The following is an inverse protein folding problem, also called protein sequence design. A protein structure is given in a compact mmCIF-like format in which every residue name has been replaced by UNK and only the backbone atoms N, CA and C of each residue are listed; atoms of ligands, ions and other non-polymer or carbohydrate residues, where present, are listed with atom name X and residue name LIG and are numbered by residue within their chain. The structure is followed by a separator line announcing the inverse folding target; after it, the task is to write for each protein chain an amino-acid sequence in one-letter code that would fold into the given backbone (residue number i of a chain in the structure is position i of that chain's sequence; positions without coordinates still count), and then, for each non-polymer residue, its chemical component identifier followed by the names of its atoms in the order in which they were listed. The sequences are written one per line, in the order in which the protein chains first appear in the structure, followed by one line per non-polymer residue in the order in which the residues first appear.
data_IF_778162125410
#
_entry.id   IF_778162125410
#
_cell.length_a   1.000
_cell.length_b   1.000
_cell.length_c   1.000
_cell.angle_alpha   90.00
_cell.angle_beta   90.00
_cell.angle_gamma   90.00
#
_symmetry.space_group_name_H-M   'P 1'
#
loop_
_entity.id
_entity.type
_entity.pdbx_description
1 polymer ?
#
# COMPACT_ATOMS: atom_id res chain seq x y z
N UNK A 1 0.40 -9.80 25.74
CA UNK A 1 0.56 -8.58 24.91
C UNK A 1 1.46 -8.71 24.22
N UNK A 2 0.91 -8.47 22.56
CA UNK A 2 2.34 -9.29 21.19
C UNK A 2 3.15 -7.57 21.77
N UNK A 3 4.12 -7.97 21.51
CA UNK A 3 5.39 -6.62 21.38
C UNK A 3 5.33 -5.83 20.02
N UNK A 4 4.78 -5.10 19.90
CA UNK A 4 5.03 -3.92 18.70
C UNK A 4 5.86 -3.73 17.77
N UNK A 5 7.24 -4.20 18.25
CA UNK A 5 8.37 -4.27 17.45
C UNK A 5 8.43 -5.95 16.60
N UNK A 6 7.87 -7.01 17.17
CA UNK A 6 7.48 -7.89 16.39
C UNK A 6 6.07 -8.21 15.71
N UNK A 7 5.40 -7.73 15.94
CA UNK A 7 4.50 -7.06 14.76
C UNK A 7 5.10 -6.47 13.61
N UNK A 8 5.73 -5.15 13.81
CA UNK A 8 6.89 -4.72 12.91
C UNK A 8 7.27 -5.41 12.14
N UNK A 9 8.23 -6.70 12.48
CA UNK A 9 9.20 -7.28 11.67
C UNK A 9 8.15 -8.31 11.04
N UNK A 10 6.80 -8.65 11.29
CA UNK A 10 6.13 -9.82 10.69
C UNK A 10 5.59 -9.21 9.28
N UNK A 11 5.44 -7.60 9.39
CA UNK A 11 4.13 -6.84 8.33
C UNK A 11 5.31 -6.44 7.50
N UNK A 12 6.17 -5.71 7.90
CA UNK A 12 7.53 -5.12 7.39
C UNK A 12 8.86 -6.13 7.09
N UNK A 13 9.01 -7.13 6.02
CA UNK A 13 9.91 -8.07 5.52
C UNK A 13 11.20 -7.20 5.84
N UNK A 14 11.59 -7.08 6.51
CA UNK A 14 13.42 -6.52 6.66
C UNK A 14 13.96 -7.51 6.38
N UNK A 15 14.10 -8.32 5.63
CA UNK A 15 15.04 -9.47 4.65
C UNK A 15 15.27 -9.04 3.26
N UNK A 16 16.31 -8.92 3.05
CA UNK A 16 17.07 -8.23 1.86
C UNK A 16 15.90 -9.02 0.38
N UNK A 17 15.02 -9.90 0.35
CA UNK A 17 14.17 -9.96 -0.99
C UNK A 17 13.05 -8.94 -0.36
N UNK A 18 12.76 -9.42 1.22
CA UNK A 18 11.32 -8.35 1.29
C UNK A 18 11.50 -6.45 0.89
N UNK A 19 13.32 -6.29 1.19
CA UNK A 19 13.24 -4.93 0.95
C UNK A 19 12.75 -4.68 -0.83
N UNK A 20 13.97 -5.42 -1.22
CA UNK A 20 13.52 -5.83 -2.86
C UNK A 20 12.62 -5.71 -3.40
N UNK A 21 11.55 -6.40 -2.77
CA UNK A 21 9.91 -6.34 -3.20
C UNK A 21 9.39 -5.07 -2.85
N UNK A 22 9.58 -4.97 -1.73
CA UNK A 22 8.86 -3.75 -1.35
C UNK A 22 9.56 -2.19 -2.21
N UNK A 23 10.56 -1.86 -2.63
CA UNK A 23 11.16 -1.41 -3.36
C UNK A 23 10.58 -1.52 -4.63
N UNK A 24 10.26 -2.57 -5.53
CA UNK A 24 9.89 -2.59 -6.75
C UNK A 24 8.74 -2.21 -6.60
N UNK A 25 7.33 -3.06 -5.80
CA UNK A 25 5.89 -2.63 -5.84
C UNK A 25 5.69 -1.49 -5.63
N UNK A 26 6.92 -0.59 -5.00
CA UNK A 26 6.50 0.67 -4.18
C UNK A 26 6.45 1.78 -6.33
N UNK A 27 7.63 1.07 -7.06
CA UNK A 27 8.18 1.87 -8.13
C UNK A 27 6.72 1.76 -8.65
N UNK A 28 6.41 0.57 -8.81
CA UNK A 28 5.35 0.42 -9.77
C UNK A 28 4.00 0.95 -9.41
N UNK A 29 3.29 0.84 -7.85
CA UNK A 29 2.19 1.80 -7.61
C UNK A 29 2.28 3.18 -7.48
N UNK A 30 3.56 3.60 -7.92
CA UNK A 30 4.07 5.15 -8.17
C UNK A 30 3.36 5.27 -9.80
N UNK A 31 4.11 4.54 -10.18
CA UNK A 31 3.80 4.54 -12.11
C UNK A 31 2.05 4.18 -12.34
N UNK A 32 1.45 3.17 -11.25
CA UNK A 32 -0.12 3.20 -11.70
C UNK A 32 -0.56 4.48 -11.16
N UNK A 33 -0.14 4.88 -10.22
CA UNK A 33 -1.04 6.15 -9.07
C UNK A 33 -0.96 7.37 -10.10
N UNK A 34 0.66 7.81 -10.73
CA UNK A 34 0.85 8.67 -11.70
C UNK A 34 -0.13 8.65 -13.01
N UNK A 35 -0.25 7.36 -13.52
CA UNK A 35 -1.10 7.33 -14.50
C UNK A 35 -2.52 7.39 -14.88
N UNK A 36 -2.89 6.96 -13.24
CA UNK A 36 -4.15 7.02 -13.34
C UNK A 36 -4.74 8.52 -12.71
N UNK A 37 -3.66 9.35 -12.17
CA UNK A 37 -3.43 10.65 -12.06
C UNK A 37 -3.86 11.20 -12.98
N UNK A 38 -3.12 11.03 -14.35
CA UNK A 38 -2.97 11.89 -15.25
C UNK A 38 -4.26 11.35 -16.67
N UNK A 39 -4.94 10.53 -16.40
CA UNK A 39 -5.95 9.71 -17.64
C UNK A 39 -6.99 10.73 -16.64
N UNK A 40 -7.37 10.01 -15.13
CA UNK A 40 -8.41 10.45 -14.73
C UNK A 40 -8.93 11.81 -14.23
N UNK A 41 -7.89 12.44 -13.48
CA UNK A 41 -7.55 13.86 -13.10
C UNK A 41 -7.34 15.03 -14.34
N UNK A 42 -7.13 14.61 -15.63
CA UNK A 42 -5.65 15.74 -16.23
C UNK A 42 -5.13 16.92 -15.89
N UNK A 43 -4.95 16.68 -14.55
CA UNK A 43 -4.24 17.68 -14.65
C UNK A 43 -2.93 16.96 -13.66
N UNK A 44 -1.52 16.82 -14.42
CA UNK A 44 -0.55 16.16 -14.27
C UNK A 44 0.40 16.66 -12.91
N UNK A 45 -0.80 17.03 -11.19
CA UNK A 45 0.27 17.24 -10.72
C UNK A 45 1.44 15.67 -9.95
N UNK A 46 2.49 15.25 -10.64
CA UNK A 46 3.17 14.48 -10.72
C UNK A 46 3.66 14.16 -8.92
N UNK A 47 4.51 15.37 -8.82
CA UNK A 47 4.58 15.94 -7.42
C UNK A 47 3.41 15.93 -5.92
N UNK A 48 2.49 15.34 -5.91
CA UNK A 48 1.48 14.92 -5.37
C UNK A 48 1.09 13.51 -5.24
N UNK A 49 1.17 12.94 -6.34
CA UNK A 49 0.72 11.89 -6.51
C UNK A 49 1.80 10.92 -6.47
N UNK A 50 3.15 11.42 -6.41
CA UNK A 50 4.47 10.45 -6.14
C UNK A 50 4.29 10.43 -4.33
N UNK A 51 4.11 11.18 -3.82
CA UNK A 51 4.02 11.70 -2.61
C UNK A 51 2.49 10.39 -1.89
N UNK A 52 1.70 10.43 -2.39
CA UNK A 52 0.78 9.96 -1.91
C UNK A 52 1.13 8.22 -2.32
N UNK A 53 1.55 7.77 -3.43
CA UNK A 53 1.93 6.75 -3.66
C UNK A 53 2.34 6.39 -2.45
N UNK A 54 4.02 6.86 -2.80
CA UNK A 54 5.09 6.51 -1.79
C UNK A 54 4.75 6.44 -0.64
N UNK A 55 4.17 7.45 0.45
CA UNK A 55 3.56 7.28 1.70
C UNK A 55 2.43 6.52 1.57
N UNK A 56 1.77 6.46 1.05
CA UNK A 56 0.54 5.33 1.15
C UNK A 56 1.37 3.93 1.51
N UNK A 57 2.22 3.29 0.74
CA UNK A 57 3.15 2.10 0.91
C UNK A 57 3.67 1.60 2.29
N UNK A 58 4.49 2.74 2.49
CA UNK A 58 5.02 2.84 4.02
C UNK A 58 3.61 2.72 4.75
N UNK A 59 2.78 4.25 4.64
CA UNK A 59 1.70 4.03 6.31
C UNK A 59 1.08 3.08 6.09
N UNK A 60 0.44 2.26 4.82
CA UNK A 60 -0.46 1.04 4.95
C UNK A 60 -0.28 0.01 5.75
N UNK A 61 1.31 -0.46 5.44
CA UNK A 61 1.67 -1.29 6.62
C UNK A 61 1.97 -1.24 8.17
N UNK A 62 2.49 0.10 8.21
CA UNK A 62 2.33 0.66 9.87
C UNK A 62 0.98 1.14 10.40
N UNK A 63 0.04 1.59 9.61
CA UNK A 63 -1.53 1.70 10.51
C UNK A 63 -1.77 0.18 10.43
N UNK A 64 -1.44 -0.77 9.63
CA UNK A 64 -1.71 -2.13 9.69
C UNK A 64 -1.45 -2.79 11.04
N UNK A 65 0.24 -3.08 11.39
CA UNK A 65 0.81 -3.12 11.90
C UNK A 65 0.23 -2.18 13.91
N UNK A 66 0.10 -0.86 13.37
CA UNK A 66 -0.49 -0.35 15.12
C UNK A 66 -1.48 -0.75 15.15
N UNK A 67 -2.71 -1.21 14.28
CA UNK A 67 -4.34 -1.39 14.67
C UNK A 67 -4.46 -2.84 14.97
N UNK A 68 -3.35 -3.68 14.31
CA UNK A 68 -3.07 -5.08 14.62
C UNK A 68 -2.89 -5.47 15.93
N UNK A 69 -2.08 -4.42 16.52
CA UNK A 69 -1.57 -4.75 18.21
C UNK A 69 -2.36 -4.28 18.93
N UNK A 70 -3.05 -3.73 19.04
CA UNK A 70 -4.42 -2.89 19.58
C UNK A 70 -5.77 -4.04 19.54
N UNK A 71 -5.92 -4.49 18.28
CA UNK A 71 -7.25 -5.14 18.13
C UNK A 71 -7.22 -6.50 18.20
N UNK A 72 -8.25 -6.96 19.73
CA UNK A 72 -8.31 -8.23 19.73
C UNK A 72 -9.02 -9.08 18.80
N UNK A 73 -8.95 -8.58 18.02
CA UNK A 73 -10.42 -9.37 16.55
C UNK A 73 -10.16 -10.29 16.34
N UNK A 74 -11.58 -11.58 16.06
CA UNK A 74 -11.13 -12.75 15.87
C UNK A 74 -10.49 -12.65 14.22
N UNK A 75 -9.74 -14.05 14.19
CA UNK A 75 -8.97 -14.23 12.96
C UNK A 75 -9.34 -13.90 11.77
N UNK A 76 -10.80 -14.24 11.03
CA UNK A 76 -11.75 -14.22 10.43
C UNK A 76 -11.95 -12.81 10.18
N UNK A 77 -12.22 -11.73 11.11
CA UNK A 77 -12.66 -10.73 10.69
C UNK A 77 -11.38 -9.65 10.34
N UNK A 78 -10.04 -10.16 11.23
CA UNK A 78 -8.92 -9.52 10.98
C UNK A 78 -8.17 -9.72 9.38
N UNK A 79 -8.37 -10.99 9.00
CA UNK A 79 -8.26 -11.10 7.65
C UNK A 79 -8.53 -10.07 6.87
N UNK A 80 -10.22 -9.78 6.65
CA UNK A 80 -10.98 -8.99 5.79
C UNK A 80 -10.26 -7.81 5.87
N UNK A 81 -10.48 -6.79 7.08
CA UNK A 81 -10.41 -5.72 7.65
C UNK A 81 -8.47 -5.42 7.38
N UNK A 82 -7.86 -6.20 7.48
CA UNK A 82 -6.37 -5.82 7.09
C UNK A 82 -6.25 -6.08 5.43
N UNK A 83 -6.65 -7.06 5.00
CA UNK A 83 -6.16 -7.32 3.67
C UNK A 83 -6.70 -6.13 2.54
N UNK A 84 -8.13 -5.80 3.16
CA UNK A 84 -8.64 -4.88 2.10
C UNK A 84 -9.37 -3.39 2.72
N UNK A 85 -9.85 -3.57 4.17
CA UNK A 85 -10.83 -2.28 4.27
C UNK A 85 -9.55 -1.59 5.25
N UNK A 86 -8.74 -1.64 5.20
CA UNK A 86 -8.05 -0.80 6.33
C UNK A 86 -6.79 0.04 4.87
N UNK A 87 -6.44 -0.74 4.20
CA UNK A 87 -5.96 -0.13 3.15
C UNK A 87 -6.27 0.63 2.21
N UNK A 88 -7.49 0.47 2.15
CA UNK A 88 -8.31 1.37 1.13
C UNK A 88 -8.93 2.50 1.60
N UNK A 89 -9.30 2.59 3.38
CA UNK A 89 -9.22 3.75 4.13
C UNK A 89 -7.88 4.22 4.27
N UNK A 90 -6.38 4.09 4.05
CA UNK A 90 -5.44 5.01 4.05
C UNK A 90 -5.05 4.99 2.95
N UNK A 91 -5.42 4.80 1.62
CA UNK A 91 -5.64 5.64 0.26
C UNK A 91 -6.67 6.52 0.22
N UNK A 92 -7.56 6.46 0.86
CA UNK A 92 -8.86 7.51 0.53
C UNK A 92 -8.46 8.54 1.69
N UNK A 93 -8.02 8.34 2.81
CA UNK A 93 -7.30 9.76 3.88
C UNK A 93 -6.50 10.22 3.15
N UNK A 94 -4.84 9.50 2.35
CA UNK A 94 -4.35 10.37 1.86
C UNK A 94 -4.50 11.02 0.76
N UNK A 95 -5.21 10.69 -0.38
CA UNK A 95 -6.01 11.00 -1.41
C UNK A 95 -7.09 12.69 -1.22
N UNK A 96 -7.31 12.12 0.35
CA UNK A 96 -7.88 13.41 0.48
C UNK A 96 -7.40 14.71 0.97
N UNK A 97 -6.02 13.99 1.75
CA UNK A 97 -5.56 15.05 2.07
C UNK A 97 -4.33 15.81 0.99
N UNK A 98 -4.19 14.72 0.14
CA UNK A 98 -2.83 15.41 -0.74
C UNK A 98 -3.35 15.86 -2.32
N UNK A 99 -4.19 15.09 -2.87
CA UNK A 99 -5.17 15.65 -4.08
C UNK A 99 -6.38 16.85 -4.28
N UNK A 100 -5.73 18.06 -5.20
CA UNK A 100 -5.90 18.87 -5.00
C UNK A 100 -6.97 18.92 -6.23
N UNK A 101 -8.52 17.82 -6.13
CA UNK A 101 -8.86 17.82 -7.35
C UNK A 101 -10.63 17.57 -6.56
N UNK A 102 -11.34 17.57 -7.12
CA UNK A 102 -13.35 17.48 -6.59
C UNK A 102 -13.04 16.25 -6.01
N UNK A 103 -13.84 15.90 -4.98
CA UNK A 103 -13.73 14.72 -4.06
C UNK A 103 -14.43 13.60 -4.87
N UNK A 104 -15.26 13.68 -6.32
CA UNK A 104 -15.72 12.58 -6.88
C UNK A 104 -14.21 12.26 -7.99
N UNK A 105 -13.53 13.51 -8.02
CA UNK A 105 -12.10 12.84 -8.96
C UNK A 105 -11.39 12.20 -7.85
N UNK A 106 -11.11 12.76 -6.88
CA UNK A 106 -9.54 12.25 -5.32
C UNK A 106 -10.65 10.60 -5.46
N UNK A 107 -11.77 10.20 -5.16
CA UNK A 107 -12.45 8.60 -4.58
C UNK A 107 -12.35 8.05 -5.79
N UNK A 108 -12.26 8.41 -7.38
CA UNK A 108 -11.81 7.39 -8.59
C UNK A 108 -10.85 6.94 -8.57
N UNK A 109 -9.68 8.14 -8.16
CA UNK A 109 -8.14 8.21 -8.86
C UNK A 109 -7.77 7.12 -7.35
N UNK A 110 -8.48 7.00 -6.35
CA UNK A 110 -8.08 6.15 -4.82
C UNK A 110 -8.47 5.05 -5.29
N UNK A 111 -9.37 4.78 -5.72
CA UNK A 111 -10.24 3.40 -5.76
C UNK A 111 -9.10 2.62 -6.81
N UNK A 112 -8.89 3.25 -8.04
CA UNK A 112 -8.12 2.65 -9.08
C UNK A 112 -6.69 2.80 -8.01
N UNK A 113 -6.18 3.45 -7.41
CA UNK A 113 -4.45 3.15 -7.19
C UNK A 113 -4.99 2.38 -5.74
N UNK A 114 -5.78 2.33 -5.23
CA UNK A 114 -6.05 1.08 -3.74
C UNK A 114 -6.45 -0.78 -4.83
N UNK A 115 -6.94 -0.83 -6.49
CA UNK A 115 -6.87 -2.09 -6.97
C UNK A 115 -5.46 -2.49 -7.62
N UNK A 116 -4.46 -1.51 -8.13
CA UNK A 116 -3.40 -1.44 -8.83
C UNK A 116 -2.82 -1.94 -7.62
N UNK A 117 -2.80 -1.68 -6.45
CA UNK A 117 -1.99 -1.95 -4.63
C UNK A 117 -2.34 -3.17 -4.48
N UNK A 118 -3.29 -3.66 -4.98
CA UNK A 118 -3.76 -4.91 -4.46
C UNK A 118 -4.08 -5.97 -5.58
N UNK A 119 -3.52 -5.78 -6.35
CA UNK A 119 -3.13 -6.20 -7.44
C UNK A 119 -1.37 -6.57 -7.70
N UNK A 120 -0.62 -5.46 -7.10
CA UNK A 120 1.21 -5.73 -6.85
C UNK A 120 0.90 -6.44 -5.98
N UNK A 121 0.15 -6.12 -4.75
CA UNK A 121 0.36 -7.00 -3.28
C UNK A 121 0.36 -8.61 -3.43
N UNK A 122 -0.94 -8.73 -4.08
CA UNK A 122 -1.45 -10.22 -4.42
C UNK A 122 -1.06 -11.04 -5.17
N UNK A 123 -0.37 -10.01 -6.28
CA UNK A 123 0.02 -11.25 -8.04
C UNK A 123 1.55 -10.78 -7.84
N UNK A 124 1.93 -9.38 -7.90
CA UNK A 124 3.22 -9.25 -8.31
C UNK A 124 4.69 -9.39 -7.02
N UNK A 125 4.12 -9.09 -6.18
CA UNK A 125 4.71 -9.09 -4.49
C UNK A 125 5.79 -10.24 -4.62
N UNK A 126 4.44 -11.62 -4.91
CA UNK A 126 4.59 -12.95 -4.44
C UNK A 126 6.06 -13.46 -5.39
N UNK A 127 5.40 -12.66 -6.86
CA UNK A 127 6.63 -13.04 -7.74
C UNK A 127 7.92 -12.41 -7.73
N UNK A 128 8.10 -11.38 -7.06
CA UNK A 128 9.12 -10.81 -7.03
C UNK A 128 10.34 -11.60 -5.76
N UNK A 129 9.49 -11.84 -4.91
CA UNK A 129 10.32 -12.56 -3.44
C UNK A 129 10.30 -13.80 -4.09
N UNK A 130 9.34 -14.54 -4.55
CA UNK A 130 10.27 -16.01 -5.09
C UNK A 130 11.76 -15.91 -5.66
N UNK A 131 11.37 -15.02 -6.69
CA UNK A 131 12.75 -14.72 -7.58
C UNK A 131 13.60 -14.26 -6.78
N UNK A 132 14.02 -13.16 -5.50
CA UNK A 132 14.43 -12.77 -5.43
C UNK A 132 15.36 -14.09 -4.52
N UNK A 133 14.47 -14.74 -3.57
CA UNK A 133 14.98 -15.53 -2.25
C UNK A 133 15.93 -16.71 -2.88
N UNK A 134 15.02 -17.31 -4.52
CA UNK A 134 15.57 -17.96 -5.26
C UNK A 134 17.50 -18.08 -6.11
N UNK A 135 17.27 -16.70 -5.94
CA UNK A 135 18.58 -16.16 -6.68
C UNK A 135 19.81 -15.84 -5.17
N UNK A 136 19.44 -15.86 -4.20
CA UNK A 136 20.28 -15.39 -3.00
C UNK A 136 20.49 -16.65 -2.61
N UNK A 137 20.14 -18.09 -3.00
CA UNK A 137 19.83 -19.01 -2.46
C UNK A 137 21.28 -20.00 -3.02
#
# INVERSE_FOLDING_TARGET
MVEIGSLISLLIPLTIPGIVTMFVNSLLAFIVVVLSDKVISHNLELKRASIVSGVALFITPVVGALVAGYTALPIALSSIIFAYVLPLLVWIVLGEILLRSDMKTKLKVMVVAFVAYFILNFTVGPIILGFVSGFLS
#
